data_IF_665178976092
#
_entry.id   IF_665178976092
#
_cell.length_a   1.000
_cell.length_b   1.000
_cell.length_c   1.000
_cell.angle_alpha   90.00
_cell.angle_beta   90.00
_cell.angle_gamma   90.00
#
_symmetry.space_group_name_H-M   'P 1'
#
loop_
_entity.id
_entity.type
_entity.pdbx_description
1 polymer ?
#
# COMPACT_ATOMS: atom_id res chain seq x y z
N UNK A 1 -15.29 4.76 7.83
CA UNK A 1 -14.42 4.19 7.55
C UNK A 1 -14.32 3.28 8.63
N UNK A 2 -13.30 1.86 8.44
CA UNK A 2 -13.00 0.53 9.44
C UNK A 2 -11.67 1.14 9.33
N UNK A 3 -11.36 0.36 10.94
CA UNK A 3 -9.32 0.10 10.89
C UNK A 3 -9.32 -0.88 11.47
N UNK A 4 -8.22 -1.22 10.59
CA UNK A 4 -7.76 -2.81 11.17
C UNK A 4 -6.64 -2.86 11.71
N UNK A 5 -5.67 -1.65 12.14
CA UNK A 5 -4.27 -1.10 12.86
C UNK A 5 -4.94 0.03 14.22
N UNK A 6 -3.86 -0.41 14.84
CA UNK A 6 -3.94 0.61 16.13
C UNK A 6 -2.27 1.46 15.87
N UNK A 7 -2.13 2.37 16.37
CA UNK A 7 -1.15 3.21 16.71
C UNK A 7 0.25 2.33 17.40
N UNK A 8 0.62 2.34 16.44
CA UNK A 8 2.07 1.20 17.30
C UNK A 8 2.47 0.20 16.42
N UNK A 9 1.03 -0.52 15.99
CA UNK A 9 1.33 -1.81 14.88
C UNK A 9 2.52 -1.36 14.07
N UNK A 10 3.75 -2.65 13.74
CA UNK A 10 4.19 -3.12 12.51
C UNK A 10 3.52 -3.45 11.35
N UNK A 11 3.39 -2.88 10.33
CA UNK A 11 2.73 -3.35 9.14
C UNK A 11 3.27 -4.00 7.81
N UNK A 12 3.21 -4.79 7.03
CA UNK A 12 3.95 -5.13 6.19
C UNK A 12 3.29 -4.47 4.57
N UNK A 13 4.45 -4.01 3.51
CA UNK A 13 3.92 -3.90 2.35
C UNK A 13 2.91 -4.95 1.62
N UNK A 14 2.01 -4.45 1.41
CA UNK A 14 0.40 -4.78 1.10
C UNK A 14 -0.61 -5.63 1.82
N UNK A 15 -0.16 -5.23 3.67
CA UNK A 15 -1.30 -5.45 4.47
C UNK A 15 -2.31 -4.47 4.53
N UNK A 16 -3.77 -4.80 4.93
CA UNK A 16 -4.79 -4.45 4.78
C UNK A 16 -4.74 -3.58 6.14
N UNK A 17 -4.99 -2.10 5.58
CA UNK A 17 -4.81 -1.29 7.55
C UNK A 17 -6.55 -0.60 7.46
N UNK A 18 -6.77 -0.22 6.65
CA UNK A 18 -8.22 0.15 6.94
C UNK A 18 -9.35 -0.24 5.64
N UNK A 19 -10.66 0.31 5.80
CA UNK A 19 -11.24 0.27 4.37
C UNK A 19 -11.74 1.17 4.51
N UNK A 20 -12.09 1.51 2.79
CA UNK A 20 -12.22 3.27 2.30
C UNK A 20 -13.46 3.65 2.93
N UNK A 21 -13.74 5.29 2.97
CA UNK A 21 -15.07 6.09 4.02
C UNK A 21 -15.32 7.27 3.42
N UNK A 22 -16.11 7.71 3.96
CA UNK A 22 -16.29 9.13 3.86
C UNK A 22 -16.94 9.99 4.79
N UNK A 23 -15.97 10.07 5.32
CA UNK A 23 -15.73 10.46 6.96
C UNK A 23 -15.32 11.90 7.14
N UNK A 24 -14.32 12.78 6.29
CA UNK A 24 -13.74 13.85 5.76
C UNK A 24 -14.64 14.46 4.98
N UNK A 25 -13.77 16.08 4.95
CA UNK A 25 -14.29 16.75 3.66
C UNK A 25 -14.12 16.38 2.23
N UNK A 26 -15.41 15.68 2.08
CA UNK A 26 -15.18 14.96 0.46
C UNK A 26 -16.84 15.06 0.24
N UNK A 27 -16.58 15.00 -1.26
CA UNK A 27 -18.28 14.98 -1.70
C UNK A 27 -18.37 13.44 -2.18
N UNK A 28 -17.54 12.81 -2.31
CA UNK A 28 -17.54 11.39 -2.31
C UNK A 28 -16.41 10.21 -1.78
N UNK A 29 -16.74 8.77 -1.90
CA UNK A 29 -15.44 8.08 -1.69
C UNK A 29 -14.63 8.08 -2.46
N UNK A 30 -13.04 8.52 -1.59
CA UNK A 30 -12.00 8.91 -1.85
C UNK A 30 -10.93 8.83 -0.76
N UNK A 31 -9.91 8.42 -1.70
CA UNK A 31 -8.44 7.67 -0.92
C UNK A 31 -7.70 9.02 -1.02
N UNK A 32 -7.44 9.65 0.76
CA UNK A 32 -6.38 10.64 0.53
C UNK A 32 -5.23 10.07 0.99
N UNK A 33 -4.01 9.71 0.17
CA UNK A 33 -2.67 9.50 0.20
C UNK A 33 -1.94 10.39 0.29
N UNK A 34 -0.88 10.52 1.26
CA UNK A 34 0.40 11.30 1.36
C UNK A 34 1.74 10.50 1.77
N UNK A 35 3.08 11.47 1.20
CA UNK A 35 4.27 10.54 1.95
C UNK A 35 5.00 11.20 2.26
N UNK A 36 5.63 11.74 3.60
CA UNK A 36 6.20 12.31 4.64
C UNK A 36 7.72 11.10 4.33
N UNK A 37 8.76 12.31 4.22
CA UNK A 37 9.81 12.38 3.98
C UNK A 37 10.78 13.17 4.91
N UNK A 38 11.46 13.22 5.64
CA UNK A 38 11.27 14.07 7.03
C UNK A 38 10.61 15.23 7.37
N UNK A 39 9.38 14.85 7.63
CA UNK A 39 8.30 15.64 8.01
C UNK A 39 7.87 16.71 7.11
N UNK A 40 8.17 16.16 5.60
CA UNK A 40 7.84 17.30 4.21
C UNK A 40 7.24 16.18 3.16
N UNK A 41 5.96 16.65 2.67
CA UNK A 41 5.65 16.59 1.89
C UNK A 41 6.01 16.10 0.03
N UNK A 42 6.25 15.24 0.02
CA UNK A 42 7.07 14.82 -1.07
C UNK A 42 5.88 14.31 -2.28
N UNK A 43 5.91 14.60 -3.47
CA UNK A 43 5.26 13.54 -4.46
C UNK A 43 5.23 12.29 -4.38
N UNK A 44 4.26 11.50 -4.23
CA UNK A 44 3.50 9.88 -3.86
C UNK A 44 4.59 8.85 -5.29
N UNK A 45 4.82 10.19 -6.58
CA UNK A 45 4.83 9.32 -8.00
C UNK A 45 6.47 8.69 -8.14
N UNK A 46 7.29 8.94 -7.06
CA UNK A 46 8.86 8.95 -7.52
C UNK A 46 8.87 7.43 -6.19
N UNK A 47 7.64 6.84 -5.31
CA UNK A 47 7.85 5.85 -4.35
C UNK A 47 6.99 4.87 -4.82
N UNK A 48 5.99 5.11 -5.78
CA UNK A 48 5.00 4.10 -6.78
C UNK A 48 6.42 2.87 -6.91
N UNK A 49 7.18 2.04 -6.47
CA UNK A 49 7.51 0.89 -7.01
C UNK A 49 6.28 -0.19 -7.91
N UNK A 50 6.20 0.30 -9.54
CA UNK A 50 4.98 -0.66 -10.15
C UNK A 50 6.19 -1.89 -9.99
N UNK A 51 5.57 -2.64 -9.24
CA UNK A 51 6.55 -4.60 -9.10
C UNK A 51 6.75 -4.64 -10.64
N UNK A 52 8.15 -4.51 -11.39
CA UNK A 52 8.12 -5.21 -12.49
C UNK A 52 8.16 -7.14 -12.05
N UNK A 53 7.30 -7.66 -12.13
CA UNK A 53 7.33 -9.25 -11.18
C UNK A 53 8.56 -9.37 -12.32
N UNK A 54 9.38 -9.83 -12.06
CA UNK A 54 10.26 -10.87 -12.93
C UNK A 54 9.41 -11.91 -12.59
N UNK A 55 8.73 -12.46 -13.81
CA UNK A 55 8.26 -13.68 -13.94
C UNK A 55 9.07 -14.75 -13.64
N UNK A 56 9.59 -15.19 -12.48
CA UNK A 56 10.44 -16.30 -11.93
C UNK A 56 9.97 -17.39 -12.76
N UNK A 57 10.26 -18.19 -13.71
CA UNK A 57 10.20 -19.23 -14.02
C UNK A 57 10.93 -20.26 -12.95
N UNK A 58 9.47 -21.16 -12.31
CA UNK A 58 9.05 -22.17 -11.64
C UNK A 58 9.95 -23.54 -12.62
N UNK A 59 10.62 -23.86 -12.73
CA UNK A 59 11.11 -25.21 -12.91
C UNK A 59 10.42 -26.13 -12.59
N UNK A 60 9.74 -26.76 -12.63
CA UNK A 60 9.74 -28.20 -11.89
C UNK A 60 10.39 -29.26 -12.98
N UNK A 61 11.78 -29.35 -11.73
CA UNK A 61 12.41 -30.61 -12.36
C UNK A 61 11.76 -31.58 -11.87
N UNK A 62 10.86 -32.59 -12.48
CA UNK A 62 10.41 -34.32 -12.60
C UNK A 62 12.00 -34.90 -13.17
N UNK A 63 12.84 -35.15 -12.08
CA UNK A 63 13.87 -36.62 -12.34
C UNK A 63 12.47 -37.39 -11.98
N UNK A 64 12.66 -38.79 -13.04
CA UNK A 64 12.08 -39.84 -12.39
C UNK A 64 13.37 -40.69 -11.89
#
# INVERSE_FOLDING_TARGET
SQYFVHIGDVVTRGQVIAALGNTGMSTGPHLHYEILVHAKPVDPLHYFIVDSFPSVRVAMNHRK
#
